data_IF_734557990433
#
_entry.id   IF_734557990433
#
_cell.length_a   1.000
_cell.length_b   1.000
_cell.length_c   1.000
_cell.angle_alpha   90.00
_cell.angle_beta   90.00
_cell.angle_gamma   90.00
#
_symmetry.space_group_name_H-M   'P 1'
#
loop_
_entity.id
_entity.type
_entity.pdbx_description
1 polymer ?
#
# COMPACT_ATOMS: atom_id res chain seq x y z
N UNK A 1 14.59 -13.78 12.81
CA UNK A 1 15.01 -12.57 13.53
C UNK A 1 13.83 -11.74 14.20
N UNK A 2 12.87 -11.25 13.47
CA UNK A 2 11.88 -10.63 14.16
C UNK A 2 11.28 -11.14 15.09
N UNK A 3 11.22 -12.55 14.96
CA UNK A 3 10.48 -13.44 16.42
C UNK A 3 11.49 -12.75 17.48
N UNK A 4 12.92 -13.04 17.52
CA UNK A 4 13.57 -13.10 18.26
C UNK A 4 13.84 -11.54 18.78
N UNK A 5 13.63 -10.76 18.28
CA UNK A 5 13.69 -9.11 18.36
C UNK A 5 12.24 -9.24 19.39
N UNK A 6 11.23 -9.51 18.92
CA UNK A 6 9.87 -9.73 19.76
C UNK A 6 10.03 -9.99 20.87
N UNK A 7 10.53 -11.02 21.12
CA UNK A 7 10.45 -11.77 22.07
C UNK A 7 11.37 -11.70 23.21
N UNK A 8 12.23 -10.77 22.68
CA UNK A 8 13.50 -10.05 23.37
C UNK A 8 12.69 -8.63 24.01
N UNK A 9 11.44 -7.95 24.04
CA UNK A 9 10.74 -7.18 24.27
C UNK A 9 10.38 -5.65 23.52
N UNK A 10 11.54 -6.06 21.73
CA UNK A 10 10.96 -5.03 21.18
C UNK A 10 9.72 -4.67 20.80
N UNK A 11 9.54 -3.06 20.87
CA UNK A 11 8.38 -2.66 20.63
C UNK A 11 7.77 -2.74 19.15
N UNK A 12 6.68 -3.86 18.80
CA UNK A 12 6.53 -3.80 17.53
C UNK A 12 5.85 -2.70 16.76
N UNK A 13 5.49 -1.68 17.75
CA UNK A 13 4.67 -0.16 17.45
C UNK A 13 5.87 0.48 17.22
N UNK A 14 6.81 0.26 17.45
CA UNK A 14 8.27 1.62 17.34
C UNK A 14 8.47 2.23 16.52
N UNK A 15 8.08 3.61 16.74
CA UNK A 15 8.17 4.63 15.71
C UNK A 15 9.97 5.03 15.19
N UNK A 16 9.63 6.02 14.33
CA UNK A 16 11.14 6.17 13.60
C UNK A 16 11.54 5.12 12.76
N UNK A 17 10.65 4.50 11.78
CA UNK A 17 11.47 3.83 10.62
C UNK A 17 12.12 4.57 9.25
N UNK A 18 12.67 4.24 8.60
CA UNK A 18 13.22 4.78 7.51
C UNK A 18 11.89 5.44 6.60
N UNK A 19 10.47 4.44 6.97
CA UNK A 19 9.77 5.02 5.53
C UNK A 19 8.59 5.80 6.43
N UNK A 20 8.63 6.92 6.43
CA UNK A 20 8.21 8.09 6.46
C UNK A 20 7.99 8.59 8.32
N UNK A 21 8.87 7.79 9.46
CA UNK A 21 8.87 7.51 10.59
C UNK A 21 7.66 6.75 11.10
N UNK A 22 7.27 5.34 10.26
CA UNK A 22 6.41 4.50 10.39
C UNK A 22 6.87 4.01 11.31
N UNK A 23 6.29 2.35 11.16
CA UNK A 23 6.46 0.85 12.30
C UNK A 23 7.11 0.16 11.73
N UNK A 24 7.82 -0.65 12.18
CA UNK A 24 8.97 -1.81 11.67
C UNK A 24 8.01 -2.63 10.61
N UNK A 25 6.65 -2.53 10.65
CA UNK A 25 5.44 -2.85 9.94
C UNK A 25 5.51 -2.30 8.02
N UNK A 26 5.36 -0.59 8.50
CA UNK A 26 5.58 0.43 7.39
C UNK A 26 6.80 0.27 6.59
N UNK A 27 8.13 -0.22 7.48
CA UNK A 27 8.98 -0.71 6.56
C UNK A 27 9.48 -2.43 5.88
N UNK A 28 8.65 -2.83 6.38
CA UNK A 28 8.81 -4.41 5.73
C UNK A 28 7.55 -3.93 4.59
N UNK A 29 6.49 -3.49 4.87
CA UNK A 29 5.96 -3.17 3.77
C UNK A 29 6.86 -2.29 2.03
N UNK A 30 7.18 -1.22 3.22
CA UNK A 30 7.94 0.01 2.02
C UNK A 30 8.71 -0.98 1.10
N UNK A 31 10.19 -1.66 1.71
CA UNK A 31 11.41 -2.71 1.38
C UNK A 31 10.78 -3.85 0.58
N UNK A 32 9.05 -3.73 0.64
CA UNK A 32 8.82 -5.37 0.19
C UNK A 32 8.60 -6.85 0.49
N UNK A 33 9.43 -6.53 1.96
CA UNK A 33 9.72 -7.52 2.83
C UNK A 33 8.56 -8.51 3.13
N UNK A 34 8.02 -8.96 2.40
CA UNK A 34 6.34 -9.36 2.46
C UNK A 34 6.19 -10.33 3.62
N UNK A 35 7.21 -11.57 3.87
CA UNK A 35 7.37 -12.19 4.97
C UNK A 35 7.47 -12.05 6.09
N UNK A 36 7.95 -10.75 6.19
CA UNK A 36 8.45 -10.10 7.80
C UNK A 36 7.46 -9.14 7.85
N UNK A 37 6.48 -8.68 6.78
CA UNK A 37 5.58 -8.11 7.08
C UNK A 37 4.09 -8.74 7.91
N UNK A 38 3.80 -9.86 6.84
CA UNK A 38 2.70 -11.03 7.47
C UNK A 38 3.26 -11.67 8.88
N UNK A 39 5.03 -11.73 9.15
CA UNK A 39 4.97 -12.17 10.29
C UNK A 39 4.98 -11.00 11.63
N UNK A 40 5.22 -10.18 11.36
CA UNK A 40 4.80 -8.71 11.92
C UNK A 40 3.31 -8.77 12.40
N UNK A 41 2.46 -8.96 11.64
CA UNK A 41 1.05 -9.35 11.62
C UNK A 41 0.62 -10.22 12.72
N UNK A 42 1.42 -11.05 12.14
CA UNK A 42 0.93 -12.77 12.99
C UNK A 42 1.64 -12.33 14.84
N UNK A 43 2.45 -11.79 14.79
CA UNK A 43 2.87 -10.87 16.50
C UNK A 43 2.14 -10.32 16.86
N UNK A 44 1.06 -9.34 16.13
CA UNK A 44 0.00 -8.52 16.60
C UNK A 44 0.25 -6.89 16.14
N UNK A 45 1.16 -6.89 14.94
CA UNK A 45 1.53 -5.85 14.49
C UNK A 45 0.14 -4.66 13.83
N UNK A 46 -0.05 -3.94 14.37
CA UNK A 46 -1.68 -2.77 13.56
C UNK A 46 -1.37 -2.74 12.18
N UNK A 47 -2.19 -2.41 11.70
CA UNK A 47 -2.74 -1.68 9.71
C UNK A 47 -2.84 -0.87 10.09
N UNK A 48 -2.52 0.46 8.86
CA UNK A 48 -3.58 0.99 7.69
C UNK A 48 -4.19 0.59 7.66
N UNK A 49 -5.03 1.49 6.16
CA UNK A 49 -5.45 0.92 5.50
C UNK A 49 -4.44 0.33 3.76
N UNK A 50 -3.83 1.06 3.77
CA UNK A 50 -2.76 0.91 3.05
C UNK A 50 -1.87 -0.46 3.50
N UNK A 51 -1.70 -0.76 4.42
CA UNK A 51 -0.60 -2.08 4.80
C UNK A 51 -1.68 -3.16 4.69
N UNK A 52 -2.87 -2.85 5.18
CA UNK A 52 -4.10 -3.90 4.75
C UNK A 52 -4.14 -4.46 3.53
N UNK A 53 -3.96 -3.46 2.83
CA UNK A 53 -4.38 -3.53 1.20
C UNK A 53 -3.25 -4.11 0.40
N UNK A 54 -2.11 -3.37 0.72
CA UNK A 54 -0.66 -3.54 0.32
C UNK A 54 -0.51 -5.19 0.38
N UNK A 55 -0.97 -6.03 1.21
CA UNK A 55 -0.61 -7.32 2.30
C UNK A 55 -1.56 -8.24 2.03
N UNK A 56 -3.42 -7.64 0.81
CA UNK A 56 -3.95 -8.05 0.59
C UNK A 56 -5.41 -8.76 1.21
N UNK A 57 -5.21 -8.03 2.36
CA UNK A 57 -6.14 -8.38 3.91
C UNK A 57 -7.25 -8.12 3.64
N UNK A 58 -7.71 -8.01 2.49
CA UNK A 58 -9.73 -7.97 2.11
C UNK A 58 -10.41 -7.72 2.73
N UNK A 59 -10.17 -8.83 3.88
CA UNK A 59 -11.61 -8.43 5.32
C UNK A 59 -11.30 -7.74 5.86
N UNK A 60 -9.87 -7.16 6.07
CA UNK A 60 -9.31 -6.01 7.08
C UNK A 60 -9.80 -4.46 6.16
N UNK A 61 -9.69 -4.60 5.20
CA UNK A 61 -9.92 -3.31 3.88
C UNK A 61 -11.26 -2.89 3.69
N UNK A 62 -11.67 -4.03 3.59
CA UNK A 62 -13.32 -4.04 3.97
C UNK A 62 -14.58 -3.63 5.15
N UNK A 63 -13.72 -3.82 6.49
CA UNK A 63 -14.08 -3.45 7.63
C UNK A 63 -13.46 -1.77 7.94
N UNK A 64 -12.71 -1.59 7.55
CA UNK A 64 -12.13 0.06 7.11
C UNK A 64 -12.77 0.33 6.74
N UNK A 65 -13.22 0.24 5.71
CA UNK A 65 -14.25 1.31 4.36
C UNK A 65 -15.72 1.13 4.62
N UNK A 66 -16.33 0.06 5.04
CA UNK A 66 -17.38 -0.01 5.81
C UNK A 66 -17.66 0.81 7.08
N UNK A 67 -16.43 0.87 8.07
CA UNK A 67 -16.82 1.79 9.57
C UNK A 67 -16.19 3.31 9.01
N UNK A 68 -15.75 3.26 7.68
CA UNK A 68 -15.84 4.85 7.17
C UNK A 68 -14.52 5.50 8.00
N UNK A 69 -13.76 4.79 8.68
CA UNK A 69 -12.48 4.71 9.62
C UNK A 69 -11.37 4.53 9.43
N UNK A 70 -10.43 5.13 9.76
CA UNK A 70 -8.97 4.76 9.50
C UNK A 70 -8.17 5.37 10.60
N UNK A 71 -6.99 4.81 10.79
CA UNK A 71 -5.85 5.28 12.06
C UNK A 71 -5.14 6.01 11.04
N UNK A 72 -5.17 7.22 11.74
CA UNK A 72 -4.21 8.27 11.01
C UNK A 72 -2.77 7.94 10.84
N UNK A 73 -2.14 7.03 11.40
CA UNK A 73 -0.71 6.33 10.74
C UNK A 73 -0.86 4.98 11.78
N UNK A 74 0.24 4.20 11.83
CA UNK A 74 0.36 2.89 12.02
C UNK A 74 1.25 2.78 13.43
N UNK A 75 0.99 3.89 14.13
CA UNK A 75 1.99 4.15 15.13
C UNK A 75 0.78 4.51 16.77
N UNK A 76 -0.59 5.11 15.76
CA UNK A 76 -1.44 5.69 16.58
C UNK A 76 -1.82 4.82 17.75
N UNK A 77 -1.77 5.52 18.96
CA UNK A 77 -2.81 4.73 19.97
C UNK A 77 -4.32 4.22 19.38
N UNK A 78 -5.31 3.19 19.85
CA UNK A 78 -6.63 2.91 18.92
C UNK A 78 -7.39 3.94 19.52
N UNK A 79 -7.13 4.63 20.69
CA UNK A 79 -8.35 5.34 21.54
C UNK A 79 -7.83 7.13 21.09
N UNK A 80 -6.73 7.47 20.37
CA UNK A 80 -6.67 8.84 20.18
C UNK A 80 -6.41 9.17 18.22
N UNK A 81 -6.36 8.80 17.51
CA UNK A 81 -6.46 9.14 16.06
C UNK A 81 -6.90 8.02 15.01
N UNK A 82 -8.16 8.69 14.91
CA UNK A 82 -8.78 8.09 13.67
C UNK A 82 -9.56 8.96 12.76
N UNK A 83 -9.81 9.21 11.71
CA UNK A 83 -10.10 10.19 10.81
C UNK A 83 -11.20 9.62 9.45
N UNK A 84 -12.24 10.02 9.53
CA UNK A 84 -13.17 9.78 7.86
C UNK A 84 -11.94 9.22 6.87
N UNK A 85 -12.43 8.04 6.15
CA UNK A 85 -11.08 7.81 4.87
C UNK A 85 -11.75 9.04 3.63
N UNK A 86 -10.86 9.22 3.30
CA UNK A 86 -10.69 10.15 2.09
C UNK A 86 -10.52 9.51 0.89
N UNK A 87 -11.08 10.02 -0.24
CA UNK A 87 -10.40 9.63 -1.21
C UNK A 87 -8.99 9.05 -1.65
N UNK A 88 -8.33 10.04 -1.07
CA UNK A 88 -6.57 9.83 -0.82
C UNK A 88 -6.03 8.81 -0.13
N UNK A 89 -7.02 8.34 1.10
CA UNK A 89 -6.41 6.91 1.67
C UNK A 89 -6.86 5.56 0.88
N UNK A 90 -7.89 5.56 0.23
CA UNK A 90 -8.65 4.76 -0.75
C UNK A 90 -7.69 4.62 -2.13
N UNK A 91 -7.04 5.88 -2.47
CA UNK A 91 -6.48 5.94 -3.92
C UNK A 91 -4.46 4.84 -3.48
N UNK A 92 -4.36 5.59 -2.26
CA UNK A 92 -2.88 5.39 -1.58
C UNK A 92 -3.01 3.96 -1.36
N UNK A 93 -3.79 3.47 -0.43
CA UNK A 93 -4.31 1.67 -0.69
C UNK A 93 -4.48 0.82 -1.83
N UNK A 94 -5.25 1.49 -2.75
CA UNK A 94 -5.33 1.07 -4.09
C UNK A 94 -4.30 0.71 -5.06
N UNK A 95 -3.08 1.67 -4.70
CA UNK A 95 -1.82 1.21 -5.55
C UNK A 95 -1.40 0.69 -4.38
N UNK A 96 -1.45 0.76 -3.08
CA UNK A 96 -0.37 -0.44 -2.30
C UNK A 96 -1.04 -1.85 -2.71
N UNK A 97 -2.36 -2.25 -3.23
CA UNK A 97 -3.13 -3.64 -3.43
C UNK A 97 -2.31 -4.14 -4.79
N UNK A 98 -2.18 -2.61 -5.88
CA UNK A 98 -1.70 -3.43 -6.98
C UNK A 98 -0.01 -3.71 -6.61
N UNK A 99 0.23 -2.76 -6.32
CA UNK A 99 2.17 -3.73 -5.88
C UNK A 99 2.22 -4.57 -4.98
N UNK A 100 0.81 -4.80 -4.30
CA UNK A 100 1.22 -6.25 -3.69
C UNK A 100 0.33 -7.87 -4.52
N UNK A 101 0.41 -6.82 -5.76
CA UNK A 101 -0.47 -7.86 -6.79
C UNK A 101 -1.89 -8.60 -6.10
N UNK A 102 -2.65 -7.68 -5.24
CA UNK A 102 -4.12 -7.98 -4.58
C UNK A 102 -5.21 -7.59 -5.53
N UNK A 103 -5.37 -8.17 -6.74
CA UNK A 103 -6.72 -8.20 -7.72
C UNK A 103 -7.77 -8.17 -7.09
N UNK A 104 -7.96 -9.07 -5.80
CA UNK A 104 -9.51 -8.67 -5.31
C UNK A 104 -9.53 -7.52 -4.96
N UNK A 105 -8.78 -7.40 -3.94
CA UNK A 105 -8.62 -5.87 -3.13
C UNK A 105 -8.79 -4.47 -4.21
N UNK A 106 -7.57 -4.64 -5.08
CA UNK A 106 -7.56 -3.64 -5.93
C UNK A 106 -9.01 -3.40 -6.45
N UNK A 107 -9.55 -4.82 -7.03
CA UNK A 107 -11.05 -4.12 -7.44
C UNK A 107 -11.60 -3.51 -6.47
N UNK A 108 -12.08 -3.88 -5.39
CA UNK A 108 -13.01 -3.14 -4.26
C UNK A 108 -12.46 -1.93 -4.09
N UNK A 109 -11.56 -1.54 -3.76
CA UNK A 109 -10.81 0.17 -3.72
C UNK A 109 -10.83 0.79 -4.73
N UNK A 110 -10.97 0.38 -5.99
CA UNK A 110 -11.55 1.01 -7.05
C UNK A 110 -12.93 1.25 -7.72
N UNK A 111 -13.79 0.54 -6.72
CA UNK A 111 -15.30 0.36 -6.80
C UNK A 111 -15.38 1.22 -5.96
N UNK A 112 -15.09 1.77 -5.11
CA UNK A 112 -15.05 2.44 -3.98
C UNK A 112 -14.66 3.68 -3.97
N UNK A 113 -13.80 4.58 -5.50
CA UNK A 113 -13.56 5.45 -5.64
C UNK A 113 -12.49 6.10 -5.80
N UNK A 114 -11.35 5.10 -5.17
CA UNK A 114 -9.87 5.11 -5.78
C UNK A 114 -9.55 5.60 -7.48
N UNK A 115 -8.07 6.56 -7.02
CA UNK A 115 -7.98 7.02 -8.43
C UNK A 115 -7.04 5.60 -9.29
N UNK A 116 -7.24 5.67 -10.32
CA UNK A 116 -6.35 4.56 -11.01
C UNK A 116 -5.39 5.44 -11.94
N UNK A 117 -5.04 6.59 -12.24
CA UNK A 117 -4.20 7.38 -12.34
C UNK A 117 -3.34 8.06 -11.99
N UNK A 118 -3.17 7.93 -10.35
CA UNK A 118 -2.78 8.25 -9.55
C UNK A 118 -1.35 8.12 -9.42
N UNK A 119 -0.37 9.05 -9.76
CA UNK A 119 1.27 9.30 -9.46
C UNK A 119 1.41 9.07 -7.75
N UNK A 120 1.32 7.94 -7.62
CA UNK A 120 1.95 7.53 -6.21
C UNK A 120 3.61 7.78 -5.50
N UNK A 121 4.23 6.72 -5.43
CA UNK A 121 5.40 6.37 -4.35
C UNK A 121 6.97 6.62 -5.69
N UNK A 122 7.63 6.96 -5.58
CA UNK A 122 8.70 6.49 -6.96
C UNK A 122 8.06 7.12 -8.19
N UNK A 123 7.08 8.07 -8.43
CA UNK A 123 6.63 8.71 -9.46
C UNK A 123 5.69 7.50 -10.43
N UNK A 124 5.17 6.71 -9.89
CA UNK A 124 4.75 5.40 -10.27
C UNK A 124 3.15 5.55 -10.12
N UNK A 125 2.28 5.26 -11.49
CA UNK A 125 0.55 4.82 -11.59
C UNK A 125 0.83 3.19 -11.27
N UNK A 126 -0.65 3.06 -10.20
CA UNK A 126 -1.23 1.87 -10.26
C UNK A 126 -0.37 0.61 -11.31
N UNK A 127 -0.22 1.12 -12.60
CA UNK A 127 -0.02 0.45 -13.53
C UNK A 127 1.13 0.13 -13.58
N UNK A 128 2.02 1.22 -13.47
CA UNK A 128 3.33 0.98 -13.19
C UNK A 128 3.86 0.11 -12.26
N UNK A 129 3.37 0.35 -11.23
CA UNK A 129 4.13 -0.28 -10.20
C UNK A 129 3.68 -1.98 -9.97
N UNK A 130 2.22 -2.01 -10.72
CA UNK A 130 1.53 -3.78 -10.06
C UNK A 130 2.77 -4.23 -11.64
N UNK A 131 3.17 -4.08 -13.16
CA UNK A 131 4.62 -3.90 -13.66
C UNK A 131 5.71 -4.54 -13.46
N UNK A 132 6.06 -3.35 -12.24
CA UNK A 132 7.53 -3.64 -11.79
C UNK A 132 7.87 -4.54 -10.46
N UNK A 133 6.51 -4.95 -9.92
CA UNK A 133 5.95 -5.85 -8.87
C UNK A 133 5.81 -6.82 -9.49
N UNK A 134 5.86 -7.06 -10.71
CA UNK A 134 5.26 -8.96 -11.64
C UNK A 134 4.13 -9.22 -11.26
N UNK A 135 3.47 -7.87 -10.89
CA UNK A 135 1.55 -8.55 -10.48
C UNK A 135 1.09 -8.93 -11.56
N UNK A 136 1.43 -9.87 -12.73
CA UNK A 136 0.41 -10.10 -14.22
C UNK A 136 -1.00 -9.74 -13.86
N UNK A 137 -1.61 -10.28 -13.22
CA UNK A 137 -3.11 -10.40 -12.87
C UNK A 137 -4.13 -8.94 -12.84
N UNK A 138 -2.87 -8.16 -12.05
CA UNK A 138 -3.03 -6.90 -11.79
C UNK A 138 -3.16 -5.57 -12.96
N UNK A 139 -2.12 -6.09 -13.50
CA UNK A 139 -1.47 -5.30 -14.34
C UNK A 139 -2.33 -5.45 -15.54
N UNK A 140 -2.85 -6.75 -16.32
CA UNK A 140 -3.80 -7.16 -16.99
C UNK A 140 -5.39 -6.38 -17.28
N UNK A 141 -5.41 -6.67 -15.69
CA UNK A 141 -6.41 -5.92 -15.47
C UNK A 141 -7.07 -4.56 -15.87
N UNK A 142 -5.69 -3.80 -14.67
CA UNK A 142 -5.36 -2.25 -15.07
C UNK A 142 -5.53 -1.90 -16.53
N UNK A 143 -5.06 -2.49 -17.76
CA UNK A 143 -4.89 -2.12 -18.60
C UNK A 143 -6.42 -2.20 -19.53
N UNK A 144 -7.32 -3.59 -18.89
CA UNK A 144 -8.55 -3.29 -19.26
C UNK A 144 -9.40 -2.37 -18.76
N UNK A 145 -9.25 -1.65 -17.77
CA UNK A 145 -9.92 -0.67 -17.14
C UNK A 145 -9.90 0.75 -17.61
N UNK A 146 -8.58 0.82 -18.62
CA UNK A 146 -7.98 1.79 -19.56
C UNK A 146 -7.19 2.68 -18.64
N UNK A 147 -6.74 2.33 -17.46
CA UNK A 147 -5.84 2.60 -16.31
C UNK A 147 -4.08 3.44 -16.98
N UNK A 148 -3.67 4.24 -16.80
CA UNK A 148 -2.97 4.74 -17.87
C UNK A 148 -1.62 4.81 -16.81
N UNK A 149 -0.59 4.61 -17.60
CA UNK A 149 0.73 5.08 -17.26
C UNK A 149 1.33 6.00 -17.47
N UNK A 150 2.39 6.58 -16.57
CA UNK A 150 2.83 7.55 -16.52
C UNK A 150 3.71 7.93 -18.07
N UNK A 151 3.38 9.45 -18.18
CA UNK A 151 4.13 9.71 -19.69
C UNK A 151 5.93 9.61 -19.68
N UNK A 152 6.34 9.12 -19.84
CA UNK A 152 7.36 9.39 -19.66
C UNK A 152 8.35 10.07 -20.69
N UNK A 153 8.52 11.56 -20.68
CA UNK A 153 9.32 12.16 -21.12
C UNK A 153 10.50 11.60 -22.00
N UNK A 154 10.14 10.75 -23.24
CA UNK A 154 10.79 10.14 -24.56
C UNK A 154 10.41 11.00 -25.38
N UNK A 155 10.78 12.87 -25.18
CA UNK A 155 10.91 13.72 -25.82
C UNK A 155 11.56 14.52 -26.34
N UNK A 156 13.56 14.56 -25.87
CA UNK A 156 14.22 14.25 -26.72
C UNK A 156 14.36 14.05 -27.88
N UNK A 157 13.87 15.07 -28.83
CA UNK A 157 14.78 15.08 -30.03
C UNK A 157 16.16 14.53 -30.32
N UNK A 158 16.25 13.26 -31.01
CA UNK A 158 17.42 13.18 -32.25
C UNK A 158 16.61 14.17 -33.01
N UNK A 159 17.20 15.36 -33.13
CA UNK A 159 17.36 16.21 -34.77
C UNK A 159 18.57 15.98 -35.70
N UNK A 160 18.68 15.34 -36.24
CA UNK A 160 19.75 15.29 -37.58
C UNK A 160 20.02 16.62 -38.23
N UNK A 161 21.48 16.88 -37.98
CA UNK A 161 22.24 17.31 -38.75
C UNK A 161 22.83 17.98 -38.45
#
# INVERSE_FOLDING_TARGET
AVDALVAAGADIEADGAVIGGGTPLADARGFGQWRAAHRLLGLGARTTLQDAATLGLLDRVTSYVEGARVPQNAHAAPDIEQHDITRHDLTSAFWGACRGGHLATARYLLERGADPDWIGYDGMTPLDIAVEAGAVDVAEWLRGTGARRRRTGTGETRGPA
#
